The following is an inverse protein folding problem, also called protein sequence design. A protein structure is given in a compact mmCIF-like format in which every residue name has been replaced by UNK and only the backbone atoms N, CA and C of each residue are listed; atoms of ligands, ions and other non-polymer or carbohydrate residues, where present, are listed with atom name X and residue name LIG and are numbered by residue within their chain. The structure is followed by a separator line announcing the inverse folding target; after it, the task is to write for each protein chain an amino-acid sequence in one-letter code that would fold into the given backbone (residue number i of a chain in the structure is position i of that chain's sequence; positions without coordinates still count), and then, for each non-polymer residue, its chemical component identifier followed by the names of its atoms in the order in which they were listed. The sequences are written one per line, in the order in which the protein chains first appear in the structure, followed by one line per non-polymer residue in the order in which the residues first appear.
data_IF_030357445889
#
_entry.id   IF_030357445889
#
_cell.length_a   1.000
_cell.length_b   1.000
_cell.length_c   1.000
_cell.angle_alpha   90.00
_cell.angle_beta   90.00
_cell.angle_gamma   90.00
#
_symmetry.space_group_name_H-M   'P 1'
#
loop_
_entity.id
_entity.type
_entity.pdbx_description
1 polymer ?
#
# COMPACT_ATOMS: atom_id res chain seq x y z
N UNK A 1 7.77 5.93 32.78
CA UNK A 1 6.88 6.90 31.98
C UNK A 1 6.45 6.28 30.45
N UNK A 2 7.08 4.81 30.23
CA UNK A 2 6.78 3.46 29.26
C UNK A 2 5.21 2.70 29.61
N UNK A 3 5.37 2.75 30.44
CA UNK A 3 3.54 1.85 30.67
C UNK A 3 2.17 2.49 30.64
N UNK A 4 2.44 3.97 31.13
CA UNK A 4 0.87 4.41 31.12
C UNK A 4 0.99 5.27 29.63
N UNK A 5 1.71 5.06 28.77
CA UNK A 5 1.31 5.22 27.33
C UNK A 5 0.67 4.01 26.80
N UNK A 6 1.13 2.57 27.09
CA UNK A 6 0.88 1.92 26.81
C UNK A 6 -0.34 1.67 27.26
N UNK A 7 -0.43 1.79 28.37
CA UNK A 7 -2.43 1.62 28.93
C UNK A 7 -3.29 2.57 28.55
N UNK A 8 -2.70 3.55 28.56
CA UNK A 8 -4.11 4.85 27.27
C UNK A 8 -4.08 4.25 26.22
N UNK A 9 -3.09 3.56 25.26
CA UNK A 9 -3.39 3.18 24.29
C UNK A 9 -4.07 1.71 24.16
N UNK A 10 -3.95 0.98 25.06
CA UNK A 10 -4.93 0.30 25.54
C UNK A 10 -6.35 0.25 25.47
N UNK A 11 -6.73 1.25 26.53
CA UNK A 11 -7.89 1.93 27.23
C UNK A 11 -8.32 2.67 26.07
N UNK A 12 -7.97 3.22 25.20
CA UNK A 12 -8.36 3.61 23.90
C UNK A 12 -8.83 2.40 22.66
N UNK A 13 -7.55 1.91 22.64
CA UNK A 13 -8.18 0.67 21.86
C UNK A 13 -9.84 0.00 22.23
N UNK A 14 -9.77 -0.02 23.52
CA UNK A 14 -10.86 -0.74 23.85
C UNK A 14 -11.98 0.19 23.96
N UNK A 15 -11.98 1.55 24.15
CA UNK A 15 -13.20 2.39 23.40
C UNK A 15 -13.85 2.70 22.50
N UNK A 16 -12.51 2.27 21.05
CA UNK A 16 -12.77 2.54 20.23
C UNK A 16 -13.08 0.74 19.59
N UNK A 17 -13.87 0.08 20.12
CA UNK A 17 -14.29 -1.41 19.81
C UNK A 17 -15.26 -1.83 18.69
N UNK A 18 -15.23 -0.97 17.72
CA UNK A 18 -15.88 -1.35 16.37
C UNK A 18 -15.61 -2.37 16.27
N UNK A 19 -16.98 -3.43 15.03
CA UNK A 19 -17.02 -4.96 15.42
C UNK A 19 -16.12 -5.18 14.21
N UNK A 20 -14.86 -6.25 14.03
CA UNK A 20 -14.66 -6.83 12.43
C UNK A 20 -15.67 -6.65 11.44
N UNK A 21 -17.10 -7.01 11.53
CA UNK A 21 -17.96 -6.71 10.45
C UNK A 21 -18.25 -5.38 9.70
N UNK A 22 -17.99 -4.70 11.05
CA UNK A 22 -18.41 -3.38 10.44
C UNK A 22 -17.44 -2.64 9.77
N UNK A 23 -15.53 -3.26 10.02
CA UNK A 23 -15.10 -2.90 9.48
C UNK A 23 -14.96 -3.30 7.78
N UNK A 24 -15.07 -4.78 7.54
CA UNK A 24 -14.99 -5.66 6.07
C UNK A 24 -16.43 -5.02 5.78
N UNK A 25 -17.44 -4.53 6.29
CA UNK A 25 -18.61 -3.83 5.45
C UNK A 25 -18.06 -2.04 5.08
N UNK A 26 -17.03 -1.57 5.60
CA UNK A 26 -16.53 -0.13 5.31
C UNK A 26 -15.72 -0.52 4.03
N UNK A 27 -14.57 -1.70 3.77
CA UNK A 27 -13.71 -2.04 3.03
C UNK A 27 -14.39 -2.73 1.57
N UNK A 28 -15.80 -2.95 2.12
CA UNK A 28 -15.97 -2.92 0.08
C UNK A 28 -16.52 -1.74 -0.28
N UNK A 29 -16.30 -0.50 0.68
CA UNK A 29 -16.64 0.69 -0.27
C UNK A 29 -15.00 1.45 -0.56
N UNK A 30 -14.12 0.41 -0.41
CA UNK A 30 -13.15 0.98 -0.24
C UNK A 30 -11.87 0.56 -1.66
N UNK A 31 -11.40 1.20 -2.62
CA UNK A 31 -10.28 0.26 -3.76
C UNK A 31 -9.46 -0.87 -2.92
N UNK A 32 -9.11 -1.80 -3.61
CA UNK A 32 -7.82 -2.56 -3.38
C UNK A 32 -6.74 -1.81 -2.36
N UNK A 33 -6.11 -1.02 -3.34
CA UNK A 33 -5.15 -0.49 -3.17
C UNK A 33 -5.06 0.74 -2.02
N UNK A 34 -6.39 1.30 -1.96
CA UNK A 34 -6.59 2.13 -0.44
C UNK A 34 -6.36 1.01 0.98
N UNK A 35 -6.89 0.11 0.89
CA UNK A 35 -6.85 -0.95 1.48
C UNK A 35 -5.24 -1.28 2.26
N UNK A 36 -4.77 -2.04 0.91
CA UNK A 36 -3.42 -3.06 0.81
C UNK A 36 -2.46 -1.94 1.14
N UNK A 37 -2.49 -0.70 0.47
CA UNK A 37 -1.49 0.15 0.57
C UNK A 37 -1.81 1.67 1.60
N UNK A 38 -2.98 1.45 2.36
CA UNK A 38 -3.35 3.16 3.48
C UNK A 38 -3.43 2.21 4.59
N UNK A 39 -4.58 1.60 4.79
CA UNK A 39 -5.29 1.00 5.88
C UNK A 39 -4.94 -0.03 6.36
N UNK A 40 -4.06 -1.02 5.67
CA UNK A 40 -3.59 -2.10 6.46
C UNK A 40 -2.17 -1.49 7.38
N UNK A 41 -1.70 -0.70 6.53
CA UNK A 41 -0.19 -0.26 7.13
C UNK A 41 -0.36 0.66 8.28
N UNK A 42 -1.65 0.93 8.97
CA UNK A 42 -2.14 1.79 10.06
C UNK A 42 -1.79 1.23 11.00
N UNK A 43 -2.32 0.00 11.46
CA UNK A 43 -1.79 -0.76 12.72
C UNK A 43 -1.92 -2.48 12.43
N UNK A 44 -1.39 -3.58 13.42
CA UNK A 44 -1.93 -4.73 13.10
C UNK A 44 -2.71 -5.63 12.83
N UNK A 45 -3.60 -4.83 13.60
CA UNK A 45 -5.56 -4.98 13.61
C UNK A 45 -5.98 -4.83 12.37
N UNK A 46 -5.45 -3.81 11.59
CA UNK A 46 -6.27 -3.42 10.35
C UNK A 46 -5.26 -4.25 9.16
N UNK A 47 -4.28 -4.75 9.32
CA UNK A 47 -3.56 -5.81 8.21
C UNK A 47 -3.87 -7.02 8.49
N UNK A 48 -4.70 -7.50 9.97
CA UNK A 48 -5.37 -8.85 10.07
C UNK A 48 -7.00 -8.38 9.24
N UNK A 49 -7.54 -7.48 9.47
CA UNK A 49 -9.01 -6.91 8.72
C UNK A 49 -8.99 -7.38 7.23
N UNK A 50 -7.56 -6.46 6.68
CA UNK A 50 -7.34 -6.22 5.22
C UNK A 50 -7.43 -7.49 4.87
N UNK A 51 -6.41 -7.91 5.34
CA UNK A 51 -5.92 -9.62 5.15
C UNK A 51 -7.11 -10.59 4.96
N UNK A 52 -8.13 -10.74 5.97
CA UNK A 52 -9.07 -11.37 6.16
C UNK A 52 -10.19 -11.26 4.85
N UNK A 53 -10.29 -9.22 5.11
CA UNK A 53 -11.20 -9.31 3.44
C UNK A 53 -10.51 -9.38 2.19
N UNK A 54 -9.28 -9.86 2.33
CA UNK A 54 -8.49 -10.15 1.03
C UNK A 54 -8.87 -11.79 0.74
N UNK A 55 -8.75 -12.70 1.68
CA UNK A 55 -8.97 -13.73 1.48
C UNK A 55 -10.09 -14.15 0.80
N UNK A 56 -11.39 -13.70 1.07
CA UNK A 56 -12.85 -13.92 0.79
C UNK A 56 -12.92 -13.11 -0.64
N UNK A 57 -12.01 -12.75 -1.84
CA UNK A 57 -12.65 -11.96 -2.53
C UNK A 57 -10.82 -12.02 -3.56
N UNK A 58 -10.97 -12.18 -5.11
CA UNK A 58 -9.93 -12.19 -5.60
C UNK A 58 -9.37 -10.97 -5.71
N UNK A 59 -8.18 -10.32 -5.37
CA UNK A 59 -7.88 -8.81 -5.70
C UNK A 59 -6.79 -8.72 -6.36
N UNK A 60 -7.01 -7.90 -7.97
CA UNK A 60 -5.92 -7.49 -8.66
C UNK A 60 -5.81 -5.86 -8.32
N UNK A 61 -4.61 -5.34 -8.07
CA UNK A 61 -3.50 -4.05 -8.16
C UNK A 61 -3.72 -3.57 -9.76
N UNK A 62 -3.45 -4.99 -10.14
CA UNK A 62 -3.59 -4.32 -11.62
C UNK A 62 -2.31 -3.80 -12.63
N UNK A 63 -2.51 -2.22 -11.77
CA UNK A 63 -1.13 -1.44 -12.86
C UNK A 63 -0.82 -0.42 -11.71
N UNK A 64 0.61 -0.31 -11.68
CA UNK A 64 0.87 0.95 -10.74
C UNK A 64 1.76 1.31 -11.67
N UNK A 65 2.18 2.92 -11.67
CA UNK A 65 2.95 3.16 -12.06
C UNK A 65 3.86 4.26 -11.13
N UNK A 66 4.81 3.92 -11.49
CA UNK A 66 6.10 5.26 -10.47
C UNK A 66 6.98 6.08 -11.54
N UNK A 67 6.36 7.10 -11.47
CA UNK A 67 7.15 8.29 -12.22
C UNK A 67 7.35 9.24 -11.41
N UNK A 68 8.24 10.80 -12.05
CA UNK A 68 8.69 11.44 -10.92
C UNK A 68 7.42 12.86 -11.63
N UNK A 69 7.53 13.77 -10.31
CA UNK A 69 6.83 15.08 -10.56
C UNK A 69 8.11 16.19 -10.74
N UNK A 70 8.53 17.06 -11.28
CA UNK A 70 9.24 17.91 -11.39
C UNK A 70 8.83 19.24 -10.46
N UNK A 71 9.42 19.22 -9.02
CA UNK A 71 9.05 21.00 -8.36
C UNK A 71 9.53 21.65 -8.95
N UNK A 72 8.89 22.74 -8.58
CA UNK A 72 9.74 24.16 -9.07
C UNK A 72 10.88 24.81 -8.40
N UNK A 73 11.66 24.18 -8.09
CA UNK A 73 12.57 24.14 -7.87
C UNK A 73 13.57 23.19 -8.64
N UNK A 74 13.06 22.77 -9.82
CA UNK A 74 13.61 21.58 -10.41
C UNK A 74 13.98 20.66 -10.39
N UNK A 75 13.56 19.92 -9.11
CA UNK A 75 13.60 18.63 -8.60
C UNK A 75 12.89 17.78 -9.15
N UNK A 76 13.11 16.36 -8.70
CA UNK A 76 12.27 15.36 -9.58
C UNK A 76 12.04 14.71 -8.09
N UNK A 77 10.59 14.68 -7.93
CA UNK A 77 9.88 13.89 -6.76
C UNK A 77 9.09 12.50 -7.44
N UNK A 78 9.51 11.55 -6.50
CA UNK A 78 8.79 10.20 -7.48
C UNK A 78 7.00 10.30 -6.59
N UNK A 79 6.70 9.48 -7.53
CA UNK A 79 4.44 9.68 -7.15
C UNK A 79 4.52 8.26 -8.08
N UNK A 80 3.23 7.87 -7.04
CA UNK A 80 3.26 5.91 -7.35
C UNK A 80 1.33 6.59 -7.59
N UNK A 81 1.04 6.21 -9.06
CA UNK A 81 -0.46 6.24 -9.72
C UNK A 81 -0.67 5.11 -9.55
N UNK A 82 -2.21 4.56 -9.87
CA UNK A 82 -2.83 3.72 -10.45
C UNK A 82 -3.26 4.45 -11.99
N UNK A 83 -3.93 2.56 -12.47
CA UNK A 83 -4.27 3.02 -13.85
C UNK A 83 -5.11 4.42 -14.21
N UNK A 84 -6.08 5.03 -13.54
CA UNK A 84 -6.61 6.35 -13.39
C UNK A 84 -6.11 7.31 -12.82
N UNK A 85 -4.42 7.36 -13.19
CA UNK A 85 -3.81 8.15 -12.61
C UNK A 85 -3.49 8.93 -11.25
N UNK A 86 -4.86 8.43 -10.21
CA UNK A 86 -4.75 8.86 -9.17
C UNK A 86 -3.76 8.32 -8.23
N UNK A 87 -3.30 9.05 -6.90
CA UNK A 87 -2.22 8.95 -6.50
C UNK A 87 -2.41 7.73 -5.33
N UNK A 88 -1.63 6.90 -5.55
CA UNK A 88 -1.59 5.96 -4.51
C UNK A 88 -0.84 6.07 -3.53
N UNK A 89 -0.87 5.60 -1.73
CA UNK A 89 -0.30 5.76 -0.65
C UNK A 89 1.32 5.41 -0.99
N UNK A 90 2.14 6.22 -0.73
CA UNK A 90 3.86 4.88 -0.65
C UNK A 90 4.03 4.35 0.53
N UNK A 91 3.84 3.47 1.11
CA UNK A 91 3.82 2.15 2.08
C UNK A 91 4.80 2.55 2.95
N UNK A 92 4.84 2.87 4.13
CA UNK A 92 6.35 3.37 5.11
C UNK A 92 6.31 1.66 5.91
N UNK A 93 6.11 0.72 5.52
CA UNK A 93 6.22 -0.81 6.53
C UNK A 93 6.12 -1.33 4.98
N UNK A 94 6.46 -2.65 5.28
CA UNK A 94 6.44 -4.09 4.25
C UNK A 94 5.30 -4.18 4.05
N UNK A 95 4.87 -4.40 2.85
CA UNK A 95 3.05 -4.53 2.65
C UNK A 95 3.25 -6.09 2.88
N UNK A 96 1.51 -6.18 3.12
CA UNK A 96 0.78 -7.72 3.71
C UNK A 96 1.43 -8.41 2.33
N UNK A 97 1.92 -9.92 2.85
CA UNK A 97 2.49 -10.79 2.33
C UNK A 97 0.80 -11.37 1.09
N UNK A 98 0.27 -11.08 1.33
CA UNK A 98 -1.38 -11.78 0.75
C UNK A 98 -2.03 -10.71 -0.61
N UNK A 99 -1.17 -9.68 -0.68
CA UNK A 99 -1.81 -9.04 -1.81
C UNK A 99 -1.40 -9.99 -3.31
N UNK A 100 -2.83 -10.46 -3.90
CA UNK A 100 -2.50 -11.72 -4.64
C UNK A 100 -2.45 -11.91 -6.05
N UNK A 101 -3.15 -10.16 -6.78
CA UNK A 101 -2.70 -10.52 -8.27
C UNK A 101 -2.31 -8.91 -8.47
N UNK A 102 -0.83 -8.80 -8.37
CA UNK A 102 -0.35 -7.42 -8.60
C UNK A 102 0.11 -7.93 -10.47
N UNK A 103 -0.56 -7.02 -11.44
CA UNK A 103 -0.49 -7.39 -12.72
C UNK A 103 0.73 -6.87 -13.78
N UNK A 104 0.66 -5.69 -13.26
CA UNK A 104 2.04 -4.57 -13.62
C UNK A 104 2.64 -3.59 -12.83
N UNK A 105 4.40 -3.31 -12.93
CA UNK A 105 4.64 -2.09 -12.39
C UNK A 105 5.61 -1.60 -13.52
N UNK A 106 4.90 -0.02 -14.07
CA UNK A 106 5.31 0.79 -15.00
C UNK A 106 6.58 1.50 -14.37
N UNK A 107 7.52 1.33 -14.61
CA UNK A 107 8.55 2.23 -13.68
C UNK A 107 9.03 3.07 -14.99
N UNK A 108 8.76 4.27 -14.95
CA UNK A 108 9.59 5.95 -15.26
C UNK A 108 10.08 6.63 -14.53
N UNK A 109 10.44 6.56 -13.20
CA UNK A 109 11.65 7.31 -12.75
C UNK A 109 12.27 6.18 -11.92
N UNK A 110 13.96 6.03 -11.77
CA UNK A 110 13.97 4.99 -10.87
C UNK A 110 14.96 6.59 -9.75
N UNK A 111 14.37 6.32 -8.59
CA UNK A 111 15.88 7.04 -7.67
C UNK A 111 15.87 6.06 -6.50
N UNK A 112 16.32 6.44 -5.50
CA UNK A 112 16.83 6.02 -3.83
C UNK A 112 15.24 5.55 -3.03
N UNK A 113 14.58 6.53 -3.79
CA UNK A 113 12.66 6.45 -2.89
C UNK A 113 12.31 5.37 -3.70
N UNK A 114 12.15 5.31 -5.12
CA UNK A 114 11.71 4.10 -5.89
C UNK A 114 12.58 2.71 -5.54
N UNK A 115 13.69 2.90 -5.64
CA UNK A 115 14.31 1.30 -5.32
C UNK A 115 14.15 1.19 -3.55
N UNK A 116 13.53 1.90 -2.76
CA UNK A 116 13.34 1.67 -1.61
C UNK A 116 12.00 1.35 -1.50
N UNK A 117 11.07 1.73 -2.25
CA UNK A 117 9.80 1.11 -2.28
C UNK A 117 9.96 0.20 -2.94
N UNK A 118 10.24 -0.41 -4.40
CA UNK A 118 10.34 -1.72 -4.84
C UNK A 118 10.43 -2.70 -4.00
N UNK A 119 11.83 -2.60 -2.77
CA UNK A 119 12.49 -3.21 -2.44
C UNK A 119 11.19 -4.12 -1.53
N UNK A 120 10.43 -2.89 -0.63
CA UNK A 120 9.13 -3.40 0.47
C UNK A 120 8.12 -4.50 -0.16
N UNK A 121 8.21 -4.47 -1.74
CA UNK A 121 7.55 -5.49 -2.99
C UNK A 121 8.23 -6.65 -3.40
N UNK A 122 9.39 -6.45 -2.50
CA UNK A 122 10.40 -8.05 -2.65
C UNK A 122 9.65 -9.58 -2.34
N UNK A 123 9.07 -9.07 -0.90
CA UNK A 123 8.55 -10.70 -0.50
C UNK A 123 7.20 -10.76 -1.20
N UNK A 124 6.80 -9.86 -2.28
CA UNK A 124 5.44 -10.30 -3.43
C UNK A 124 6.02 -10.91 -4.53
N UNK A 125 7.57 -10.07 -4.92
CA UNK A 125 8.02 -10.27 -6.31
C UNK A 125 8.47 -11.89 -5.88
N UNK A 126 8.98 -12.86 -5.03
CA UNK A 126 9.26 -13.97 -4.57
C UNK A 126 8.11 -14.63 -4.82
N UNK A 127 7.18 -14.22 -4.37
CA UNK A 127 5.48 -15.25 -4.35
C UNK A 127 4.93 -15.02 -5.17
N UNK A 128 4.63 -14.10 -6.21
CA UNK A 128 3.74 -14.25 -7.51
C UNK A 128 4.48 -13.73 -8.78
N UNK A 129 4.95 -13.84 -10.06
CA UNK A 129 4.88 -13.56 -11.26
C UNK A 129 4.48 -12.01 -10.96
N UNK A 130 5.35 -10.80 -10.99
CA UNK A 130 4.99 -9.53 -11.67
C UNK A 130 5.57 -9.24 -12.29
N UNK A 131 5.47 -8.22 -13.60
CA UNK A 131 5.41 -7.39 -15.13
C UNK A 131 6.41 -6.53 -14.13
N UNK A 132 7.82 -6.10 -14.16
CA UNK A 132 8.18 -5.31 -14.45
C UNK A 132 8.47 -4.13 -15.74
N UNK A 133 7.88 -3.36 -15.92
CA UNK A 133 8.12 -2.77 -17.27
C UNK A 133 8.80 -1.42 -16.70
N UNK A 134 10.14 -1.14 -17.80
CA UNK A 134 10.82 -0.02 -17.84
C UNK A 134 10.63 0.99 -19.03
N UNK A 135 9.93 2.12 -18.45
CA UNK A 135 9.69 3.43 -19.78
C UNK A 135 10.56 4.55 -19.49
N UNK A 136 11.81 4.34 -20.54
CA UNK A 136 12.62 5.74 -20.42
C UNK A 136 11.91 6.49 -21.05
N UNK A 137 10.62 7.38 -20.64
CA UNK A 137 10.32 8.14 -21.01
C UNK A 137 11.44 9.33 -21.90
N UNK A 138 12.04 9.10 -23.16
CA UNK A 138 13.14 10.60 -23.58
C UNK A 138 12.17 11.57 -23.53
N UNK A 139 11.98 12.61 -22.75
CA UNK A 139 12.05 13.82 -22.80
C UNK A 139 13.28 14.61 -22.77
#
# INVERSE_FOLDING_TARGET
MSDSRKEAEEKMAKAIFISGDCWLAVFDLLAPSQLGLGIALISHRFDYYVDEHFKTRKWTLKFMRIWSKIRRNGTKKMKIVNYARKPLPIPKIQLPRKVIEFKCIDISFLDRNAIAFLRRFCSIFDAFPINLSFNTNSN
#
